data_IF_885549454590
#
_entry.id   IF_885549454590
#
_cell.length_a   1.000
_cell.length_b   1.000
_cell.length_c   1.000
_cell.angle_alpha   90.00
_cell.angle_beta   90.00
_cell.angle_gamma   90.00
#
_symmetry.space_group_name_H-M   'P 1'
#
loop_
_entity.id
_entity.type
_entity.pdbx_description
1 polymer ?
#
# COMPACT_ATOMS: atom_id res chain seq x y z
N UNK A 1 -13.17 24.14 8.81
CA UNK A 1 -11.56 24.48 8.01
C UNK A 1 -11.05 24.08 8.74
N UNK A 2 -11.23 22.40 8.69
CA UNK A 2 -10.04 21.40 9.65
C UNK A 2 -8.79 21.20 9.66
N UNK A 3 -7.84 21.87 10.38
CA UNK A 3 -6.61 21.41 10.38
C UNK A 3 -6.39 20.35 10.14
N UNK A 4 -5.39 19.63 9.11
CA UNK A 4 -4.88 18.08 9.24
C UNK A 4 -3.56 18.21 9.95
N UNK A 5 -3.00 18.12 10.95
CA UNK A 5 -1.68 17.86 11.76
C UNK A 5 -0.83 16.78 11.40
N UNK A 6 0.21 17.24 10.77
CA UNK A 6 1.11 16.49 10.20
C UNK A 6 1.90 16.25 11.25
N UNK A 7 1.45 14.69 11.54
CA UNK A 7 2.08 13.91 12.68
C UNK A 7 3.43 12.65 12.13
N UNK A 8 4.18 13.07 12.51
CA UNK A 8 5.21 12.61 11.89
C UNK A 8 5.36 11.18 12.33
N UNK A 9 5.65 10.21 11.39
CA UNK A 9 5.78 8.74 11.24
C UNK A 9 6.46 8.49 12.41
N UNK A 10 6.27 6.98 13.26
CA UNK A 10 6.90 7.00 14.31
C UNK A 10 7.86 5.56 14.11
N UNK A 11 7.40 5.17 13.36
CA UNK A 11 8.22 4.35 12.62
C UNK A 11 8.70 4.45 11.07
N UNK A 12 9.96 4.10 10.83
CA UNK A 12 10.64 3.71 9.41
C UNK A 12 9.66 2.81 8.39
N UNK A 13 9.47 3.06 7.48
CA UNK A 13 9.03 2.84 6.34
C UNK A 13 9.86 2.12 5.73
N UNK A 14 9.77 0.49 4.99
CA UNK A 14 10.99 0.35 4.03
C UNK A 14 10.20 -0.30 2.68
N UNK A 15 10.44 0.04 1.45
CA UNK A 15 10.15 -0.35 0.15
C UNK A 15 9.29 -2.41 0.49
N UNK A 16 8.85 -2.34 -0.02
CA UNK A 16 8.53 -3.50 -0.30
C UNK A 16 8.00 -4.13 -1.80
N UNK A 17 7.70 -5.26 -2.16
CA UNK A 17 7.01 -5.54 -3.92
C UNK A 17 7.07 -6.88 -3.66
N UNK A 18 5.85 -7.51 -3.19
CA UNK A 18 5.41 -8.42 -2.41
C UNK A 18 3.97 -8.86 -2.73
N UNK A 19 3.40 -9.88 -3.61
CA UNK A 19 1.94 -10.24 -4.16
C UNK A 19 1.30 -10.29 -2.34
N UNK A 20 0.48 -9.78 -2.56
CA UNK A 20 -0.76 -9.92 -1.02
C UNK A 20 -2.04 -9.94 -1.19
N UNK A 21 -2.24 -10.41 -0.38
CA UNK A 21 -4.10 -10.70 -0.23
C UNK A 21 -4.65 -10.60 1.31
N UNK A 22 -5.97 -9.24 1.47
CA UNK A 22 -6.14 -9.09 2.01
C UNK A 22 -7.39 -9.82 2.38
N UNK A 23 -8.08 -10.37 3.12
CA UNK A 23 -9.24 -10.93 3.83
C UNK A 23 -9.99 -10.15 4.69
N UNK A 24 -11.32 -10.13 4.55
CA UNK A 24 -12.08 -9.18 5.32
C UNK A 24 -13.20 -9.78 5.69
N UNK A 25 -13.12 -10.37 6.93
CA UNK A 25 -14.11 -10.76 7.54
C UNK A 25 -15.03 -10.19 8.11
N UNK A 26 -16.51 -9.62 7.71
CA UNK A 26 -17.72 -8.98 8.41
C UNK A 26 -18.36 -10.56 9.08
N UNK A 27 -18.20 -10.20 10.45
CA UNK A 27 -19.57 -10.78 11.06
C UNK A 27 -20.85 -10.28 11.47
N UNK A 28 -22.06 -10.75 10.88
CA UNK A 28 -23.58 -10.02 11.53
C UNK A 28 -24.51 -11.17 11.80
N UNK A 29 -24.33 -11.25 13.05
CA UNK A 29 -25.58 -12.30 14.20
C UNK A 29 -24.41 -13.60 13.55
N UNK A 30 -25.21 -14.65 13.48
CA UNK A 30 -24.37 -15.73 12.82
C UNK A 30 -24.16 -16.16 11.42
N UNK A 31 -24.25 -15.23 10.87
CA UNK A 31 -23.91 -14.67 9.33
C UNK A 31 -22.35 -14.50 9.34
N UNK A 32 -21.18 -15.23 8.61
CA UNK A 32 -20.38 -14.92 8.06
C UNK A 32 -19.62 -14.42 7.10
N UNK A 33 -19.48 -13.52 6.81
CA UNK A 33 -19.06 -13.15 5.31
C UNK A 33 -17.88 -12.60 5.20
N UNK A 34 -16.52 -13.99 4.14
CA UNK A 34 -15.36 -13.47 3.44
C UNK A 34 -15.37 -12.39 2.28
N UNK A 35 -14.58 -11.27 2.60
CA UNK A 35 -14.33 -11.04 1.13
C UNK A 35 -12.81 -10.46 1.31
N UNK A 36 -12.63 -10.52 0.11
CA UNK A 36 -11.25 -10.55 -0.48
C UNK A 36 -10.45 -9.43 -1.65
N UNK A 37 -9.65 -8.63 -1.07
CA UNK A 37 -9.12 -7.88 -2.02
C UNK A 37 -7.27 -8.15 -2.48
N UNK A 38 -7.32 -8.37 -3.77
CA UNK A 38 -5.59 -9.20 -4.13
C UNK A 38 -4.88 -7.37 -4.69
N UNK A 39 -3.36 -7.73 -3.98
CA UNK A 39 -2.85 -6.62 -4.10
C UNK A 39 -1.28 -6.75 -4.09
N UNK A 40 -0.35 -5.74 -4.33
CA UNK A 40 0.92 -5.96 -3.71
C UNK A 40 1.13 -4.99 -2.89
N UNK A 41 1.80 -5.37 -1.58
CA UNK A 41 2.62 -4.69 -0.54
C UNK A 41 3.61 -3.98 -1.05
N UNK A 42 3.52 -2.38 -0.96
CA UNK A 42 4.89 -1.85 -2.29
C UNK A 42 5.50 -1.21 -0.62
N UNK A 43 5.34 -0.99 0.30
CA UNK A 43 6.23 -0.97 1.93
C UNK A 43 5.72 -1.49 3.00
N UNK A 44 6.64 -1.51 4.15
CA UNK A 44 6.21 -1.75 5.14
C UNK A 44 6.93 -1.08 6.63
N UNK A 45 6.31 -1.27 7.70
CA UNK A 45 7.40 -0.94 8.87
C UNK A 45 6.39 -1.87 9.97
N UNK A 46 7.23 -1.29 11.25
CA UNK A 46 6.42 -2.30 12.34
C UNK A 46 5.29 -1.71 12.77
N UNK A 47 4.71 -0.89 12.07
CA UNK A 47 3.45 -0.33 12.69
C UNK A 47 2.50 -0.54 11.58
N UNK A 48 2.66 -1.19 10.19
CA UNK A 48 1.68 -2.14 9.29
C UNK A 48 2.31 -1.69 7.82
N UNK A 49 1.70 -2.29 7.14
CA UNK A 49 1.71 -2.42 5.56
C UNK A 49 0.96 -0.92 4.62
N UNK A 50 1.35 -1.19 3.55
CA UNK A 50 0.41 -0.29 2.56
C UNK A 50 0.67 -1.45 1.18
N UNK A 51 -0.65 -1.18 0.92
CA UNK A 51 -0.98 -2.40 -0.24
C UNK A 51 -1.96 -1.62 -1.22
N UNK A 52 -1.06 -1.93 -2.42
CA UNK A 52 -1.54 -1.11 -3.58
C UNK A 52 -2.57 -2.11 -4.13
N UNK A 53 -3.64 -1.58 -4.96
CA UNK A 53 -4.71 -2.39 -5.19
C UNK A 53 -5.45 -1.80 -6.53
N UNK A 54 -4.89 -3.09 -7.55
CA UNK A 54 -5.42 -2.77 -8.96
C UNK A 54 -6.40 -2.63 -9.44
N UNK A 55 -7.40 -3.11 -8.86
CA UNK A 55 -8.74 -2.94 -9.31
C UNK A 55 -9.54 -1.76 -8.32
N UNK A 56 -9.36 -0.49 -8.37
CA UNK A 56 -10.22 0.95 -8.15
C UNK A 56 -11.42 0.66 -7.99
N UNK A 57 -12.13 -0.24 -9.13
CA UNK A 57 -13.19 -0.39 -8.80
C UNK A 57 -13.97 -1.58 -7.96
N UNK A 58 -13.22 -1.84 -6.89
CA UNK A 58 -13.49 -3.17 -5.90
C UNK A 58 -14.60 -2.47 -4.91
N UNK A 59 -16.01 -2.95 -4.88
CA UNK A 59 -17.00 -2.53 -4.39
C UNK A 59 -16.21 -2.49 -2.60
N UNK A 60 -15.51 -3.57 -2.74
CA UNK A 60 -15.17 -3.78 -0.86
C UNK A 60 -14.16 -2.40 -0.73
N UNK A 61 -13.29 -1.67 -1.60
CA UNK A 61 -12.76 -0.59 -1.04
C UNK A 61 -13.54 0.89 -1.43
N UNK A 62 -14.85 0.69 -1.00
CA UNK A 62 -15.51 1.00 -0.95
C UNK A 62 -16.02 1.73 1.15
N UNK A 63 -16.16 0.28 0.87
CA UNK A 63 -16.34 0.02 2.27
C UNK A 63 -15.34 -0.05 3.25
N UNK A 64 -14.33 -0.12 2.67
CA UNK A 64 -12.89 0.13 3.50
C UNK A 64 -12.72 1.66 3.92
N UNK A 65 -12.86 2.51 2.80
CA UNK A 65 -13.12 3.94 3.04
C UNK A 65 -13.88 4.78 3.83
N UNK A 66 -15.13 3.73 4.17
CA UNK A 66 -16.23 4.41 5.06
C UNK A 66 -16.38 3.49 6.70
N UNK A 67 -15.71 2.15 6.70
CA UNK A 67 -15.75 1.88 8.05
C UNK A 67 -14.21 1.10 8.26
N UNK A 68 -13.82 1.59 9.78
CA UNK A 68 -12.71 0.66 10.73
C UNK A 68 -13.15 -0.91 10.12
N UNK A 69 -13.15 -1.58 9.27
CA UNK A 69 -12.59 -3.28 9.29
C UNK A 69 -11.56 -3.60 9.65
N UNK A 70 -11.52 -4.61 10.50
CA UNK A 70 -10.53 -5.99 10.50
C UNK A 70 -10.49 -6.74 9.84
N UNK A 71 -9.03 -7.32 9.30
CA UNK A 71 -9.04 -8.26 8.70
C UNK A 71 -7.62 -9.21 8.52
N UNK A 72 -6.95 -9.72 7.93
CA UNK A 72 -5.90 -10.52 8.01
C UNK A 72 -5.17 -10.66 6.44
N UNK A 73 -4.36 -9.20 6.38
CA UNK A 73 -3.03 -9.31 5.38
C UNK A 73 -2.32 -10.25 5.38
N UNK A 74 -2.59 -11.33 3.94
CA UNK A 74 -1.42 -12.24 3.80
C UNK A 74 -1.13 -11.71 2.83
N UNK A 75 0.73 -11.97 3.55
CA UNK A 75 2.40 -11.62 2.36
C UNK A 75 2.49 -12.96 1.68
N UNK A 76 2.68 -12.79 0.61
CA UNK A 76 3.57 -14.20 -0.17
C UNK A 76 5.11 -13.58 -0.29
N UNK A 77 5.88 -13.91 0.49
CA UNK A 77 7.09 -13.80 0.83
C UNK A 77 7.88 -14.10 -0.19
N UNK A 78 9.20 -13.23 -0.88
CA UNK A 78 9.69 -13.86 -1.80
C UNK A 78 10.69 -15.05 -2.13
N UNK A 79 10.53 -15.87 -1.30
CA UNK A 79 10.89 -17.34 -1.74
C UNK A 79 9.54 -17.78 -2.04
N UNK A 80 8.67 -17.53 -2.14
CA UNK A 80 7.45 -18.25 -2.74
C UNK A 80 6.91 -19.46 -1.43
N UNK A 81 7.72 -19.36 -0.47
CA UNK A 81 7.32 -21.07 0.50
C UNK A 81 7.23 -20.21 1.41
N UNK A 82 6.56 -19.00 1.62
CA UNK A 82 6.25 -18.45 3.01
C UNK A 82 5.03 -17.46 2.86
N UNK A 83 4.34 -17.51 3.59
CA UNK A 83 3.45 -16.31 3.76
C UNK A 83 3.26 -16.07 5.17
N UNK A 84 3.63 -14.82 5.19
CA UNK A 84 3.12 -13.73 6.64
C UNK A 84 1.74 -13.36 6.71
N UNK A 85 1.54 -13.93 7.71
CA UNK A 85 -0.13 -13.38 8.30
C UNK A 85 0.24 -12.55 9.11
N UNK A 86 -0.32 -10.89 8.67
CA UNK A 86 -0.59 -9.87 10.02
C UNK A 86 -2.23 -9.74 9.89
N UNK A 87 -2.36 -9.38 10.87
CA UNK A 87 -3.72 -8.74 11.82
C UNK A 87 -3.66 -7.10 11.27
N UNK A 88 -4.67 -7.08 10.54
CA UNK A 88 -5.02 -5.93 10.17
C UNK A 88 -6.20 -5.37 10.09
N UNK A 89 -6.01 -3.86 10.63
CA UNK A 89 -7.01 -2.70 10.56
C UNK A 89 -6.60 -1.40 9.96
N UNK A 90 -7.64 -1.35 8.74
CA UNK A 90 -7.31 -0.09 7.53
C UNK A 90 -7.76 0.91 7.98
N UNK A 91 -6.47 1.83 7.99
CA UNK A 91 -6.22 3.14 8.69
C UNK A 91 -6.60 3.85 7.69
N UNK A 92 -6.54 4.02 6.54
CA UNK A 92 -6.48 4.36 5.20
C UNK A 92 -6.41 4.24 4.11
N UNK A 93 -7.72 4.81 3.24
CA UNK A 93 -7.51 4.10 1.86
C UNK A 93 -7.56 5.36 1.31
N UNK A 94 -6.84 5.48 0.06
CA UNK A 94 -6.43 6.36 -0.27
C UNK A 94 -6.62 6.31 -2.56
N UNK A 95 -7.41 6.89 -3.19
CA UNK A 95 -7.61 6.61 -4.30
C UNK A 95 -5.99 7.60 -4.88
N UNK A 96 -5.29 7.25 -5.56
CA UNK A 96 -4.16 7.60 -6.08
C UNK A 96 -4.13 7.13 -7.70
N UNK A 97 -3.60 8.36 -8.78
CA UNK A 97 -3.48 8.31 -9.96
C UNK A 97 -1.90 7.79 -10.02
N UNK A 98 -1.39 7.78 -8.88
CA UNK A 98 0.12 7.44 -8.74
C UNK A 98 0.54 5.87 -8.65
N UNK A 99 -0.22 4.99 -9.07
CA UNK A 99 0.08 3.57 -8.98
C UNK A 99 0.66 3.33 -10.37
N UNK A 100 -0.01 3.87 -10.84
CA UNK A 100 1.20 3.65 -12.59
C UNK A 100 2.81 4.43 -12.45
N UNK A 101 2.71 5.53 -12.11
CA UNK A 101 3.51 6.25 -11.71
C UNK A 101 4.39 5.62 -11.23
N UNK A 102 4.26 5.28 -9.79
CA UNK A 102 5.13 4.25 -9.05
C UNK A 102 5.49 3.06 -9.38
N UNK A 103 4.87 2.00 -9.90
CA UNK A 103 5.69 1.04 -10.87
C UNK A 103 6.15 1.79 -11.64
N UNK A 104 6.32 2.71 -12.34
CA UNK A 104 7.34 3.03 -13.49
C UNK A 104 8.59 3.38 -12.58
N UNK A 105 8.19 4.75 -11.64
CA UNK A 105 10.06 4.69 -10.84
C UNK A 105 10.31 3.57 -10.10
N UNK A 106 9.84 2.46 -9.33
CA UNK A 106 10.37 1.17 -8.73
C UNK A 106 10.75 0.27 -10.39
N UNK A 107 10.32 0.30 -11.05
CA UNK A 107 10.63 -0.26 -12.25
C UNK A 107 12.04 0.05 -13.15
N UNK A 108 12.17 1.42 -13.01
CA UNK A 108 13.30 2.26 -13.16
C UNK A 108 14.25 2.45 -12.22
N UNK A 109 13.74 1.93 -11.01
CA UNK A 109 15.07 2.28 -9.97
C UNK A 109 15.46 0.77 -9.74
N UNK A 110 14.94 -0.39 -10.38
CA UNK A 110 15.42 -1.58 -10.28
C UNK A 110 16.45 -2.36 -11.46
N UNK A 111 16.05 -1.42 -12.88
CA UNK A 111 17.16 -1.65 -13.50
C UNK A 111 18.85 -0.97 -13.36
N UNK A 112 19.00 -0.32 -12.40
CA UNK A 112 20.22 0.40 -11.72
C UNK A 112 20.87 1.06 -12.74
N UNK A 113 20.51 1.60 -13.97
CA UNK A 113 21.34 2.15 -14.56
C UNK A 113 21.49 3.59 -14.37
N UNK A 114 22.28 4.44 -15.04
CA UNK A 114 22.38 6.20 -14.55
C UNK A 114 21.07 6.70 -15.35
N UNK A 115 20.98 6.03 -16.69
CA UNK A 115 19.89 6.61 -17.29
C UNK A 115 18.44 6.14 -16.31
N UNK A 116 18.34 4.84 -16.12
CA UNK A 116 16.96 4.58 -15.32
C UNK A 116 16.64 5.59 -13.68
N UNK A 117 17.94 6.10 -13.22
CA UNK A 117 18.25 6.40 -11.88
C UNK A 117 17.56 8.16 -12.31
N UNK A 118 18.02 8.71 -13.48
CA UNK A 118 17.99 9.94 -13.62
C UNK A 118 16.18 9.92 -13.90
N UNK A 119 15.63 9.35 -15.07
CA UNK A 119 14.44 9.23 -15.06
C UNK A 119 13.06 9.05 -14.05
N UNK A 120 13.63 7.85 -13.35
CA UNK A 120 12.97 7.57 -11.82
C UNK A 120 12.83 9.32 -11.26
N UNK A 121 14.06 10.19 -11.30
CA UNK A 121 14.13 11.60 -10.09
C UNK A 121 13.39 12.49 -11.19
N UNK A 122 13.43 12.57 -12.61
CA UNK A 122 12.70 13.58 -13.10
C UNK A 122 11.25 13.57 -13.06
N UNK A 123 10.28 12.10 -13.14
CA UNK A 123 9.14 11.93 -12.62
C UNK A 123 8.79 11.75 -11.05
N UNK A 124 9.75 11.58 -10.08
CA UNK A 124 9.29 12.08 -8.93
C UNK A 124 9.30 13.73 -8.51
N UNK A 125 9.93 14.46 -9.45
CA UNK A 125 10.33 15.95 -9.08
C UNK A 125 9.01 16.76 -10.09
N UNK A 126 7.89 15.48 -10.99
CA UNK A 126 6.81 15.81 -11.72
C UNK A 126 5.59 15.58 -10.94
N UNK A 127 6.22 15.07 -9.76
CA UNK A 127 4.79 14.82 -8.69
C UNK A 127 4.02 16.59 -8.25
N UNK A 128 3.28 16.59 -8.15
CA UNK A 128 2.74 17.89 -7.19
C UNK A 128 3.34 17.74 -5.10
N UNK A 129 3.70 19.02 -5.24
CA UNK A 129 4.25 19.56 -3.99
C UNK A 129 3.67 18.57 -3.00
N UNK A 130 2.28 17.59 -2.81
CA UNK A 130 1.85 16.94 -1.70
C UNK A 130 2.67 15.83 -1.44
N UNK A 131 3.67 15.14 -2.09
CA UNK A 131 4.28 14.10 -2.51
C UNK A 131 5.68 14.69 -1.41
N UNK A 132 5.29 14.88 -0.27
CA UNK A 132 7.03 14.94 0.43
C UNK A 132 7.63 13.89 -0.11
N UNK A 133 8.94 14.00 -0.52
CA UNK A 133 9.66 13.07 -0.72
C UNK A 133 9.96 12.09 0.34
N UNK A 134 9.50 10.99 0.71
CA UNK A 134 9.65 10.11 1.81
C UNK A 134 11.58 9.63 1.51
N UNK A 135 11.98 10.33 1.66
CA UNK A 135 13.41 9.90 1.27
C UNK A 135 13.87 9.42 2.38
N UNK A 136 14.21 7.48 2.32
CA UNK A 136 14.08 7.03 3.24
C UNK A 136 15.89 6.92 3.54
N UNK A 137 16.43 7.43 4.41
CA UNK A 137 17.85 8.27 5.08
C UNK A 137 17.76 6.38 5.44
#
# INVERSE_FOLDING_TARGET
>A
MERYSIQKRQTERRPALAPARLVVTERNGDNVSEQELMGDVVDVSLGGAAMEISDANNPLLKVLRERDLKGELHVLMPDGNQVLTIPAETVWVVEHMFGAIHRMIVGLRNDGSAVARQASATLIAALPDQVEDTTIS
#
